data_IF_816918163465
#
_entry.id   IF_816918163465
#
_cell.length_a   1.000
_cell.length_b   1.000
_cell.length_c   1.000
_cell.angle_alpha   90.00
_cell.angle_beta   90.00
_cell.angle_gamma   90.00
#
_symmetry.space_group_name_H-M   'P 1'
#
loop_
_entity.id
_entity.type
_entity.pdbx_description
1 polymer ?
#
# COMPACT_ATOMS: atom_id res chain seq x y z
N UNK A 1 -17.41 -7.07 -33.01
CA UNK A 1 -16.42 -5.66 -33.03
C UNK A 1 -16.30 -5.61 -31.26
N UNK A 2 -15.87 -6.03 -30.85
CA UNK A 2 -15.23 -5.55 -29.44
C UNK A 2 -14.99 -4.00 -29.63
N UNK A 3 -15.28 -2.90 -28.68
CA UNK A 3 -14.43 -1.48 -28.66
C UNK A 3 -12.88 -2.05 -27.81
N UNK A 4 -12.12 -1.38 -28.65
CA UNK A 4 -10.70 -1.12 -27.68
C UNK A 4 -11.04 -0.09 -26.96
N UNK A 5 -10.86 -1.05 -25.47
CA UNK A 5 -10.80 -0.67 -23.84
C UNK A 5 -9.35 0.84 -23.97
N UNK A 6 -9.55 1.86 -24.46
CA UNK A 6 -8.90 3.19 -24.09
C UNK A 6 -9.12 3.76 -23.39
N UNK A 7 -10.24 3.82 -22.88
CA UNK A 7 -11.16 4.25 -21.28
C UNK A 7 -10.46 4.26 -20.00
N UNK A 8 -9.71 2.45 -19.78
CA UNK A 8 -9.20 2.53 -19.10
C UNK A 8 -7.52 2.66 -18.68
N UNK A 9 -6.64 2.41 -20.00
CA UNK A 9 -5.52 2.53 -19.87
C UNK A 9 -4.83 3.97 -19.24
N UNK A 10 -5.51 4.95 -18.53
CA UNK A 10 -5.08 6.02 -17.92
C UNK A 10 -5.07 5.36 -16.36
N UNK A 11 -6.27 4.66 -15.95
CA UNK A 11 -6.30 3.91 -14.29
C UNK A 11 -5.36 2.97 -14.55
N UNK A 12 -5.18 2.53 -15.78
CA UNK A 12 -4.35 1.28 -15.35
C UNK A 12 -2.52 2.01 -15.16
N UNK A 13 -2.36 2.68 -16.22
CA UNK A 13 -0.97 3.37 -15.84
C UNK A 13 -1.00 4.14 -14.46
N UNK A 14 -2.01 4.73 -13.63
CA UNK A 14 -2.14 5.05 -12.06
C UNK A 14 -1.39 4.39 -11.17
N UNK A 15 -2.27 2.89 -11.79
CA UNK A 15 -1.81 1.96 -10.40
C UNK A 15 -0.50 1.28 -10.69
N UNK A 16 -0.04 1.18 -12.23
CA UNK A 16 1.39 0.98 -12.36
C UNK A 16 2.23 1.56 -11.37
N UNK A 17 2.13 2.94 -11.35
CA UNK A 17 3.19 4.42 -10.97
C UNK A 17 2.58 4.05 -9.49
N UNK A 18 1.60 3.70 -8.88
CA UNK A 18 1.33 3.91 -7.45
C UNK A 18 1.85 2.58 -7.06
N UNK A 19 1.65 1.49 -7.93
CA UNK A 19 2.59 0.07 -7.09
C UNK A 19 4.04 0.08 -7.52
N UNK A 20 4.84 0.80 -8.29
CA UNK A 20 6.22 1.40 -8.30
C UNK A 20 6.31 2.42 -7.37
N UNK A 21 5.90 2.73 -7.06
CA UNK A 21 6.05 4.43 -6.17
C UNK A 21 6.27 4.02 -4.59
N UNK A 22 5.53 3.13 -4.16
CA UNK A 22 6.03 3.26 -2.58
C UNK A 22 4.77 2.01 -2.12
N UNK A 23 3.80 1.48 -2.91
CA UNK A 23 2.78 0.44 -2.59
C UNK A 23 3.65 -1.22 -2.24
N UNK A 24 4.44 -1.62 -3.26
CA UNK A 24 5.26 -2.40 -4.03
C UNK A 24 6.15 -2.87 -2.64
N UNK A 25 6.52 -1.68 -2.03
CA UNK A 25 7.54 -1.40 -1.07
C UNK A 25 7.29 -1.64 0.56
N UNK A 26 6.20 -1.00 0.76
CA UNK A 26 5.56 -1.06 1.67
C UNK A 26 4.69 -2.79 1.74
N UNK A 27 4.61 -3.53 0.66
CA UNK A 27 4.05 -4.73 0.82
C UNK A 27 5.11 -6.05 1.07
N UNK A 28 6.44 -5.63 0.40
CA UNK A 28 7.70 -6.20 0.88
C UNK A 28 7.87 -6.35 2.06
N UNK A 29 7.63 -5.09 2.86
CA UNK A 29 8.32 -4.55 4.17
C UNK A 29 6.66 -5.27 5.12
N UNK A 30 5.89 -5.75 4.65
CA UNK A 30 5.29 -6.66 5.30
C UNK A 30 5.32 -7.85 5.69
N UNK A 31 5.65 -8.26 4.35
CA UNK A 31 6.03 -9.46 4.06
C UNK A 31 7.21 -10.04 4.69
N UNK A 32 8.06 -9.14 4.87
CA UNK A 32 9.69 -9.37 5.46
C UNK A 32 9.21 -9.23 7.45
N UNK A 33 8.28 -8.53 7.68
CA UNK A 33 7.53 -8.54 9.16
C UNK A 33 7.49 -9.87 9.73
N UNK A 34 6.05 -10.50 8.60
CA UNK A 34 5.63 -11.60 8.62
C UNK A 34 7.02 -13.00 8.93
N UNK A 35 7.59 -13.00 7.85
CA UNK A 35 9.09 -14.19 7.35
C UNK A 35 9.34 -14.05 8.94
N UNK A 36 10.25 -12.44 9.55
CA UNK A 36 11.55 -12.68 9.98
C UNK A 36 11.18 -11.93 11.23
N UNK A 37 10.21 -11.28 11.42
CA UNK A 37 9.67 -10.05 12.74
C UNK A 37 8.38 -10.27 13.40
N UNK A 38 8.27 -11.78 13.51
CA UNK A 38 7.03 -12.08 14.62
C UNK A 38 5.95 -11.77 13.92
N UNK A 39 5.37 -10.93 12.97
CA UNK A 39 4.08 -10.35 12.11
C UNK A 39 3.02 -11.19 12.13
N UNK A 40 2.45 -11.60 13.13
CA UNK A 40 0.87 -12.46 12.50
C UNK A 40 -0.43 -11.43 12.01
N UNK A 41 -0.32 -11.98 10.79
CA UNK A 41 -1.61 -11.29 9.91
C UNK A 41 -3.17 -11.62 10.58
N UNK A 42 -3.25 -12.91 11.21
CA UNK A 42 -4.58 -12.85 11.48
C UNK A 42 -4.72 -12.33 13.34
N UNK A 43 -3.70 -11.57 13.78
CA UNK A 43 -3.60 -10.78 14.80
C UNK A 43 -4.11 -9.36 15.03
N UNK A 44 -5.51 -9.50 15.66
CA UNK A 44 -6.57 -7.69 15.47
C UNK A 44 -5.26 -7.04 15.78
N UNK A 45 -4.64 -7.56 17.31
CA UNK A 45 -3.70 -6.29 18.40
C UNK A 45 -2.29 -6.42 17.44
N UNK A 46 -1.47 -7.28 16.66
CA UNK A 46 -0.77 -7.01 15.41
C UNK A 46 -1.54 -5.81 14.81
N UNK A 47 -2.21 -6.22 13.97
CA UNK A 47 -2.47 -5.56 12.98
C UNK A 47 -3.20 -3.73 13.51
N UNK A 48 -3.59 -3.77 14.73
CA UNK A 48 -3.59 -3.11 15.52
C UNK A 48 -2.36 -1.85 15.17
N UNK A 49 -1.21 -2.64 15.64
CA UNK A 49 -0.07 -1.88 16.06
C UNK A 49 0.28 -0.94 14.87
N UNK A 50 0.04 -2.69 13.27
CA UNK A 50 0.98 -1.85 12.50
C UNK A 50 -0.06 -0.57 11.92
N UNK A 51 -1.21 -0.57 12.12
CA UNK A 51 -1.75 1.24 11.71
C UNK A 51 -1.43 1.96 12.45
N UNK A 52 -0.89 1.72 13.83
CA UNK A 52 -0.95 2.76 15.16
C UNK A 52 0.30 3.31 14.81
N UNK A 53 1.52 2.55 14.30
CA UNK A 53 2.86 2.80 13.78
C UNK A 53 2.72 3.51 12.14
N UNK A 54 2.24 2.90 11.70
CA UNK A 54 2.92 2.75 9.61
C UNK A 54 1.60 3.43 9.03
N UNK A 55 0.15 3.69 9.30
CA UNK A 55 -1.04 3.85 8.73
C UNK A 55 -0.38 5.67 8.13
N UNK A 56 -0.07 6.33 9.33
CA UNK A 56 0.38 7.95 9.18
C UNK A 56 1.38 7.74 7.94
N UNK A 57 2.38 6.69 8.16
CA UNK A 57 3.22 7.10 6.94
C UNK A 57 2.89 6.35 5.45
N UNK A 58 2.32 5.43 5.25
CA UNK A 58 1.52 5.36 4.05
C UNK A 58 1.06 6.22 3.82
N UNK A 59 -0.14 6.80 4.26
CA UNK A 59 -0.73 8.19 3.99
C UNK A 59 -0.14 9.38 3.31
N UNK A 60 0.80 9.77 4.01
CA UNK A 60 2.18 10.41 3.86
C UNK A 60 2.40 10.34 2.24
N UNK A 61 2.96 8.75 2.07
CA UNK A 61 3.47 8.53 0.68
C UNK A 61 2.20 8.96 -0.12
N UNK A 62 1.20 8.15 -0.07
CA UNK A 62 0.03 8.54 -0.52
C UNK A 62 -0.71 9.78 -0.99
N UNK A 63 -0.06 10.96 -0.25
CA UNK A 63 -0.35 12.01 -0.36
C UNK A 63 0.82 13.06 -1.22
N UNK A 64 1.80 12.42 -1.18
CA UNK A 64 3.18 12.65 -1.81
C UNK A 64 2.95 12.08 -3.26
N UNK A 65 2.84 10.64 -3.51
CA UNK A 65 2.44 10.45 -4.84
C UNK A 65 1.24 11.41 -5.19
N UNK A 66 0.09 11.68 -4.87
CA UNK A 66 -0.67 12.36 -5.25
C UNK A 66 -0.67 13.95 -5.88
N UNK A 67 0.66 14.44 -4.91
CA UNK A 67 1.17 15.79 -4.95
C UNK A 67 2.12 16.07 -6.68
N UNK A 68 2.87 14.72 -6.65
CA UNK A 68 3.73 14.57 -7.88
C UNK A 68 3.12 14.33 -8.88
N UNK A 69 1.99 13.02 -8.62
CA UNK A 69 1.15 12.94 -10.17
C UNK A 69 0.35 14.04 -10.75
N UNK A 70 -0.47 15.05 -9.52
CA UNK A 70 -1.15 15.93 -10.05
C UNK A 70 -0.12 17.26 -10.66
N UNK A 71 1.03 17.09 -10.59
CA UNK A 71 1.91 17.96 -10.81
C UNK A 71 2.61 17.49 -12.20
N UNK A 72 2.77 16.40 -12.64
CA UNK A 72 3.52 15.89 -13.37
C UNK A 72 3.14 16.32 -15.38
N UNK A 73 3.97 17.03 -15.73
CA UNK A 73 3.57 16.82 -17.63
C UNK A 73 2.71 15.62 -18.26
N UNK A 74 1.59 16.61 -18.63
CA UNK A 74 0.82 15.09 -19.59
C UNK A 74 1.79 14.68 -21.21
N UNK A 75 2.76 13.66 -21.15
CA UNK A 75 3.17 13.94 -22.62
C UNK A 75 2.20 13.81 -23.88
N UNK A 76 2.12 15.04 -24.68
CA UNK A 76 1.14 14.87 -25.82
C UNK A 76 1.63 16.23 -26.43
N UNK A 77 1.35 15.93 -28.14
CA UNK A 77 1.75 16.56 -29.32
C UNK A 77 1.51 18.32 -28.40
N UNK A 78 2.81 18.68 -28.34
CA UNK A 78 2.92 20.59 -28.27
C UNK A 78 2.36 21.24 -26.89
N UNK A 79 1.60 20.35 -26.05
CA UNK A 79 1.07 20.89 -25.03
C UNK A 79 1.54 19.76 -23.31
N UNK A 80 2.64 20.74 -22.90
CA UNK A 80 3.15 20.08 -21.53
C UNK A 80 2.41 20.34 -20.40
N UNK A 81 1.14 20.41 -20.31
CA UNK A 81 0.12 20.42 -19.13
C UNK A 81 0.15 19.63 -18.25
N UNK A 82 0.07 19.89 -17.25
CA UNK A 82 0.06 18.87 -15.85
C UNK A 82 -1.48 18.62 -15.54
N UNK A 83 -2.20 17.89 -14.68
CA UNK A 83 -2.84 17.46 -14.31
C UNK A 83 -3.61 18.67 -13.62
N UNK A 84 -2.67 19.43 -12.73
CA UNK A 84 -3.22 20.30 -12.13
C UNK A 84 -3.67 21.91 -13.56
N UNK A 85 -2.82 21.83 -14.44
CA UNK A 85 -2.75 22.93 -15.24
C UNK A 85 -4.28 22.52 -16.03
N UNK A 86 -4.41 21.39 -16.22
CA UNK A 86 -6.18 20.93 -17.19
C UNK A 86 -7.09 21.42 -15.82
N UNK A 87 -7.08 20.97 -14.62
CA UNK A 87 -7.93 21.15 -13.88
C UNK A 87 -8.41 22.71 -13.88
N UNK A 88 -7.18 23.85 -13.68
CA UNK A 88 -7.06 24.93 -13.52
C UNK A 88 -7.64 25.69 -14.86
N UNK A 89 -6.90 24.98 -15.94
CA UNK A 89 -7.74 25.85 -17.55
C UNK A 89 -9.26 25.27 -17.20
N UNK A 90 -9.68 24.01 -17.24
CA UNK A 90 -11.01 23.44 -17.70
C UNK A 90 -12.05 24.78 -16.35
N UNK A 91 -11.29 24.78 -15.07
CA UNK A 91 -12.18 25.61 -14.24
C UNK A 91 -12.73 27.02 -15.04
N UNK A 92 -11.39 27.56 -15.65
CA UNK A 92 -11.50 29.24 -15.95
C UNK A 92 -12.37 29.14 -17.18
N UNK A 93 -11.97 28.05 -18.35
CA UNK A 93 -12.95 28.20 -19.37
C UNK A 93 -14.56 27.68 -18.90
N UNK A 94 -14.67 26.57 -18.21
CA UNK A 94 -16.00 26.11 -17.85
C UNK A 94 -16.78 26.30 -16.52
N UNK A 95 -15.75 26.86 -15.75
CA UNK A 95 -16.74 27.27 -14.21
C UNK A 95 -16.07 26.00 -13.17
N UNK A 96 -16.29 26.29 -11.83
CA UNK A 96 -16.17 25.54 -10.74
C UNK A 96 -16.98 24.63 -10.87
N UNK A 97 -16.51 23.11 -11.17
CA UNK A 97 -17.49 21.74 -10.92
C UNK A 97 -17.52 21.65 -9.31
N UNK A 98 -18.67 22.35 -8.91
CA UNK A 98 -19.31 21.97 -7.58
C UNK A 98 -19.89 20.58 -7.28
N UNK A 99 -18.79 19.52 -6.62
CA UNK A 99 -19.20 18.46 -6.46
C UNK A 99 -19.99 18.54 -4.88
N UNK A 100 -21.59 18.51 -5.73
CA UNK A 100 -22.55 18.06 -5.13
C UNK A 100 -22.50 16.93 -3.47
N UNK A 101 -22.27 17.34 -2.61
CA UNK A 101 -22.19 15.95 -1.52
C UNK A 101 -23.07 14.90 -1.61
N UNK A 102 -24.29 15.24 -2.07
CA UNK A 102 -25.71 14.49 -1.89
C UNK A 102 -25.89 14.08 -3.50
N UNK A 103 -25.21 14.36 -4.76
CA UNK A 103 -25.37 14.21 -5.93
C UNK A 103 -23.84 12.72 -5.62
N UNK A 104 -24.22 11.86 -5.27
CA UNK A 104 -23.65 10.19 -6.25
C UNK A 104 -24.12 10.52 -7.31
N UNK A 105 -23.38 10.12 -8.87
CA UNK A 105 -23.24 10.19 -9.82
C UNK A 105 -24.46 8.77 -10.29
N UNK A 106 -25.69 9.82 -10.48
CA UNK A 106 -26.62 9.05 -11.03
C UNK A 106 -27.19 9.27 -12.57
N UNK A 107 -26.02 8.95 -13.13
CA UNK A 107 -25.87 8.39 -14.27
C UNK A 107 -24.69 8.32 -15.04
N UNK A 108 -24.16 6.67 -14.51
CA UNK A 108 -23.66 5.79 -15.04
C UNK A 108 -24.81 4.58 -14.95
N UNK A 109 -24.59 3.95 -16.11
CA UNK A 109 -26.10 2.79 -16.42
C UNK A 109 -25.57 2.08 -15.33
N UNK A 110 -26.67 1.58 -14.71
CA UNK A 110 -26.84 0.27 -13.87
C UNK A 110 -26.27 -1.12 -14.29
N UNK A 111 -25.28 -1.66 -13.79
CA UNK A 111 -24.31 -3.21 -13.72
C UNK A 111 -24.41 -3.85 -12.62
N UNK A 112 -25.41 -4.49 -12.33
CA UNK A 112 -25.39 -5.08 -11.33
C UNK A 112 -24.47 -6.69 -11.62
N UNK A 113 -23.67 -6.93 -10.83
CA UNK A 113 -23.39 -8.45 -10.60
C UNK A 113 -22.94 -8.91 -9.39
N UNK A 114 -23.38 -9.79 -9.01
CA UNK A 114 -23.28 -10.83 -7.98
C UNK A 114 -22.08 -11.03 -7.46
N UNK A 115 -21.92 -10.75 -6.05
CA UNK A 115 -20.89 -11.57 -5.32
C UNK A 115 -20.67 -12.82 -5.04
N UNK A 116 -19.29 -13.21 -5.95
CA UNK A 116 -19.36 -14.69 -5.45
C UNK A 116 -17.82 -14.34 -4.86
N UNK A 117 -17.53 -15.17 -3.79
CA UNK A 117 -16.34 -14.38 -2.78
C UNK A 117 -14.66 -15.10 -3.58
N UNK A 118 -13.72 -14.53 -3.01
CA UNK A 118 -12.26 -14.92 -3.13
C UNK A 118 -11.53 -14.84 -3.76
N UNK A 119 -10.44 -14.26 -3.50
CA UNK A 119 -8.55 -14.14 -3.85
C UNK A 119 -8.68 -14.04 -5.29
N UNK A 120 -9.07 -12.67 -5.98
CA UNK A 120 -8.89 -11.96 -7.19
C UNK A 120 -7.51 -11.06 -6.91
N UNK A 121 -7.46 -10.42 -5.73
CA UNK A 121 -6.28 -9.14 -5.59
C UNK A 121 -4.89 -9.72 -5.84
N UNK A 122 -5.04 -10.83 -6.13
CA UNK A 122 -3.54 -11.91 -6.27
C UNK A 122 -3.09 -11.98 -7.50
N UNK A 123 -3.99 -11.56 -8.79
CA UNK A 123 -4.06 -11.58 -9.53
C UNK A 123 -3.89 -10.54 -10.74
N UNK A 124 -3.99 -9.69 -10.42
CA UNK A 124 -3.69 -8.19 -10.76
C UNK A 124 -2.58 -7.63 -10.84
N UNK A 125 -1.13 -8.27 -10.48
CA UNK A 125 0.09 -7.49 -9.80
C UNK A 125 1.08 -8.80 -10.21
N UNK A 126 0.89 -9.90 -11.21
CA UNK A 126 2.49 -10.46 -12.09
C UNK A 126 2.99 -9.09 -12.70
N UNK A 127 3.70 -8.76 -12.01
CA UNK A 127 5.00 -7.98 -12.39
C UNK A 127 5.04 -6.96 -13.62
N UNK A 128 3.81 -5.90 -13.57
CA UNK A 128 3.94 -5.51 -14.42
C UNK A 128 4.86 -4.08 -15.04
N UNK A 129 6.07 -4.66 -14.45
CA UNK A 129 7.20 -4.31 -15.96
C UNK A 129 7.26 -4.89 -17.07
N UNK A 130 6.83 -6.55 -17.21
CA UNK A 130 6.64 -7.37 -18.00
C UNK A 130 5.40 -6.72 -18.62
N UNK A 131 4.07 -6.40 -18.04
CA UNK A 131 2.95 -6.28 -18.78
C UNK A 131 3.06 -4.78 -19.58
N UNK A 132 3.68 -3.32 -19.12
CA UNK A 132 3.77 -2.60 -19.55
C UNK A 132 4.61 -2.82 -20.74
N UNK A 133 5.25 -3.80 -21.83
CA UNK A 133 6.17 -4.29 -22.36
C UNK A 133 5.07 -4.75 -23.26
N UNK A 134 4.40 -5.26 -23.00
CA UNK A 134 3.45 -5.84 -23.75
C UNK A 134 1.89 -5.51 -23.50
N UNK A 135 1.18 -4.61 -24.15
CA UNK A 135 -0.13 -3.80 -24.02
C UNK A 135 -1.27 -5.16 -24.30
N UNK A 136 -0.70 -5.90 -25.51
CA UNK A 136 -2.00 -7.08 -26.16
C UNK A 136 -2.16 -7.74 -24.33
N UNK A 137 -1.44 -8.28 -24.22
CA UNK A 137 -1.48 -9.21 -23.33
C UNK A 137 -1.99 -8.88 -21.89
N UNK A 138 -1.43 -7.54 -21.31
CA UNK A 138 -2.98 -7.14 -20.28
C UNK A 138 -4.05 -6.79 -20.47
N UNK A 139 -4.27 -6.03 -22.13
CA UNK A 139 -6.05 -6.34 -22.54
C UNK A 139 -6.60 -7.67 -22.72
N UNK A 140 -6.12 -8.37 -22.71
CA UNK A 140 -6.48 -10.07 -22.13
C UNK A 140 -6.91 -10.39 -21.14
N UNK A 141 -5.96 -9.70 -19.98
CA UNK A 141 -6.10 -10.12 -18.67
C UNK A 141 -6.62 -9.14 -17.64
N UNK A 142 -7.61 -8.30 -17.85
CA UNK A 142 -8.16 -7.06 -17.28
C UNK A 142 -9.90 -7.58 -18.13
N UNK A 143 -10.71 -8.29 -17.58
CA UNK A 143 -12.37 -8.02 -17.26
C UNK A 143 -12.61 -6.98 -17.64
N UNK A 144 -13.69 -6.67 -18.49
CA UNK A 144 -14.18 -5.33 -19.39
C UNK A 144 -15.79 -4.91 -18.03
N UNK A 145 -15.23 -5.46 -16.56
CA UNK A 145 -16.42 -5.28 -15.39
C UNK A 145 -15.79 -3.91 -14.96
N UNK A 146 -17.17 -3.04 -14.88
CA UNK A 146 -17.45 -1.76 -14.32
C UNK A 146 -16.52 -2.14 -13.06
N UNK A 147 -15.75 -1.32 -12.33
CA UNK A 147 -15.37 -2.10 -11.02
C UNK A 147 -15.66 -0.74 -9.93
N UNK A 148 -16.91 -0.72 -9.94
CA UNK A 148 -17.73 0.21 -8.44
C UNK A 148 -17.12 -1.05 -7.16
N UNK A 149 -15.94 -1.01 -6.57
CA UNK A 149 -15.73 -1.93 -5.48
C UNK A 149 -16.62 -0.85 -4.41
N UNK A 150 -17.35 -2.11 -3.87
CA UNK A 150 -18.16 -1.78 -2.29
C UNK A 150 -16.52 -1.32 -1.48
N UNK A 151 -16.64 -0.44 0.04
CA UNK A 151 -15.43 0.13 0.41
C UNK A 151 -15.55 -0.91 1.19
N UNK A 152 -14.13 -1.73 1.01
CA UNK A 152 -13.38 -2.90 1.67
C UNK A 152 -13.87 -2.52 3.12
N UNK A 153 -14.19 -3.55 4.02
CA UNK A 153 -14.32 -3.65 5.05
C UNK A 153 -13.24 -3.67 6.00
N UNK A 154 -12.35 -2.40 6.43
CA UNK A 154 -11.55 -2.22 7.08
C UNK A 154 -11.55 -2.38 8.34
N UNK A 155 -11.04 -3.82 8.78
CA UNK A 155 -11.17 -4.60 10.11
C UNK A 155 -10.80 -3.81 11.01
N UNK A 156 -11.88 -2.62 11.48
CA UNK A 156 -11.74 -1.74 13.16
C UNK A 156 -10.50 -2.79 13.84
N UNK A 157 -9.62 -2.87 13.43
CA UNK A 157 -8.55 -3.37 14.70
C UNK A 157 -8.92 -2.43 16.20
N UNK A 158 -10.14 -2.92 16.74
CA UNK A 158 -10.07 -2.75 18.24
C UNK A 158 -8.67 -2.61 19.03
N UNK A 159 -8.48 -0.95 19.80
CA UNK A 159 -7.31 -1.09 20.76
C UNK A 159 -6.74 -2.13 21.62
N UNK A 160 -6.21 -2.83 21.56
CA UNK A 160 -5.57 -3.49 22.62
C UNK A 160 -5.58 -3.14 23.94
N UNK A 161 -5.89 -1.76 24.12
CA UNK A 161 -5.44 -1.46 25.35
C UNK A 161 -6.74 -0.04 25.84
N UNK A 162 -6.79 -0.26 27.40
CA UNK A 162 -7.43 1.06 27.88
C UNK A 162 -7.17 2.29 27.56
N UNK A 163 -7.73 3.40 27.66
CA UNK A 163 -7.38 4.67 27.15
C UNK A 163 -6.10 5.09 27.87
N UNK A 164 -6.26 5.24 29.34
CA UNK A 164 -5.05 5.44 29.72
C UNK A 164 -3.82 4.65 29.70
N UNK A 165 -3.58 2.83 29.50
CA UNK A 165 -2.74 1.99 28.97
C UNK A 165 -2.05 2.30 27.86
N UNK A 166 -3.18 2.82 26.51
CA UNK A 166 -2.64 3.35 25.11
C UNK A 166 -1.61 4.72 25.37
N UNK A 167 -2.18 5.71 26.15
CA UNK A 167 -1.00 6.82 26.03
C UNK A 167 0.59 6.37 27.44
N UNK A 168 -0.26 5.64 27.59
CA UNK A 168 1.76 4.85 28.48
C UNK A 168 2.34 4.11 27.10
N UNK A 169 1.47 3.22 26.47
CA UNK A 169 2.49 2.48 25.62
C UNK A 169 3.14 3.24 25.12
N UNK A 170 2.23 4.56 24.48
CA UNK A 170 2.88 5.14 23.30
C UNK A 170 4.25 6.31 23.90
N UNK A 171 4.01 6.47 25.25
CA UNK A 171 5.00 6.94 25.74
C UNK A 171 6.44 6.43 26.38
N UNK A 172 6.42 4.83 26.53
CA UNK A 172 7.05 3.86 26.53
C UNK A 172 7.66 3.57 25.14
N UNK A 173 7.18 3.37 24.33
CA UNK A 173 7.62 3.06 22.97
C UNK A 173 8.36 4.31 22.22
N UNK A 174 8.20 5.57 22.64
CA UNK A 174 8.79 6.65 22.51
C UNK A 174 10.08 6.30 23.02
N UNK A 175 10.15 6.45 24.43
CA UNK A 175 11.31 6.21 25.52
C UNK A 175 12.29 5.11 24.67
N UNK A 176 12.01 3.85 24.21
CA UNK A 176 12.80 2.72 23.67
C UNK A 176 13.25 3.41 22.24
N UNK A 177 12.43 4.21 21.88
CA UNK A 177 13.02 4.85 20.04
C UNK A 177 14.20 5.64 20.82
N UNK A 178 13.84 6.93 21.61
CA UNK A 178 15.02 7.68 21.56
C UNK A 178 16.33 7.02 22.52
N UNK A 179 16.08 5.77 23.42
CA UNK A 179 17.17 5.35 23.69
C UNK A 179 17.94 4.84 22.44
N UNK A 180 17.05 4.14 21.39
CA UNK A 180 17.27 3.07 20.11
C UNK A 180 17.75 1.89 20.93
N UNK A 181 16.73 1.20 22.20
CA UNK A 181 16.58 -0.17 22.78
C UNK A 181 16.40 -1.16 21.94
N UNK A 182 16.91 -1.90 21.60
CA UNK A 182 16.85 -2.93 19.99
C UNK A 182 16.16 -4.26 21.17
N UNK A 183 15.26 -4.93 21.30
CA UNK A 183 14.87 -6.09 21.98
C UNK A 183 15.49 -7.07 21.30
N UNK A 184 15.99 -8.54 21.96
CA UNK A 184 16.29 -9.28 21.37
C UNK A 184 15.12 -10.52 21.09
N UNK A 185 15.39 -11.62 20.16
CA UNK A 185 14.49 -12.26 19.78
C UNK A 185 13.96 -12.10 18.78
N UNK A 186 13.78 -10.79 18.25
CA UNK A 186 12.86 -10.74 16.79
C UNK A 186 13.98 -10.32 15.57
N UNK A 187 15.03 -10.81 15.71
CA UNK A 187 15.86 -11.22 14.40
C UNK A 187 16.04 -10.38 13.46
N UNK A 188 16.63 -9.04 14.15
CA UNK A 188 16.85 -7.37 14.10
C UNK A 188 17.64 -6.90 14.17
N UNK A 189 19.11 -7.65 15.31
CA UNK A 189 20.16 -7.37 16.09
C UNK A 189 20.86 -7.86 15.09
N UNK A 190 22.22 -7.54 15.10
CA UNK A 190 23.48 -8.36 13.86
C UNK A 190 24.21 -9.41 14.50
N UNK A 191 23.59 -9.69 15.70
CA UNK A 191 23.54 -11.12 16.48
C UNK A 191 22.55 -12.04 15.85
N UNK A 192 21.63 -11.68 15.43
CA UNK A 192 20.73 -12.75 15.35
C UNK A 192 20.49 -13.00 13.59
N UNK A 193 21.74 -12.08 12.57
CA UNK A 193 21.75 -12.23 11.57
C UNK A 193 22.63 -13.49 11.09
N UNK A 194 22.49 -14.06 9.57
CA UNK A 194 23.09 -15.04 9.61
C UNK A 194 24.19 -14.07 8.66
N UNK A 195 25.01 -14.66 8.03
CA UNK A 195 26.58 -14.50 7.73
C UNK A 195 26.02 -13.40 6.47
N UNK A 196 25.42 -13.43 5.65
CA UNK A 196 25.24 -12.38 4.73
C UNK A 196 24.44 -10.97 5.09
N UNK A 197 24.09 -10.63 6.58
CA UNK A 197 23.77 -10.16 7.05
C UNK A 197 22.05 -9.73 6.83
N UNK A 198 21.50 -7.92 7.43
CA UNK A 198 20.14 -7.72 7.13
C UNK A 198 19.40 -8.00 5.42
N UNK A 199 19.07 -8.60 5.30
CA UNK A 199 18.62 -8.52 3.84
C UNK A 199 17.80 -7.43 3.22
N UNK A 200 18.24 -6.74 2.16
CA UNK A 200 18.23 -5.73 1.17
C UNK A 200 17.06 -6.04 0.54
N UNK A 201 16.85 -7.12 0.30
CA UNK A 201 15.57 -7.73 -0.86
C UNK A 201 14.65 -8.77 -0.29
N UNK A 202 13.23 -8.43 -0.60
CA UNK A 202 12.38 -9.06 -0.27
C UNK A 202 11.89 -10.11 -1.38
N UNK A 203 11.52 -11.09 -1.46
CA UNK A 203 11.45 -12.20 -2.49
C UNK A 203 9.45 -12.68 -2.15
N UNK A 204 8.92 -11.83 -2.91
CA UNK A 204 7.42 -12.61 -2.63
C UNK A 204 7.01 -13.56 -3.87
N UNK A 205 6.45 -15.01 -3.64
CA UNK A 205 5.64 -15.36 -4.35
C UNK A 205 4.76 -14.65 -5.29
N UNK A 206 4.45 -14.29 -6.44
CA UNK A 206 3.24 -13.95 -7.52
C UNK A 206 2.57 -14.69 -8.14
N UNK A 207 1.50 -14.95 -8.58
CA UNK A 207 0.58 -15.55 -9.18
C UNK A 207 -0.04 -16.66 -9.24
N UNK A 208 -1.33 -16.59 -9.79
CA UNK A 208 -2.10 -18.01 -9.50
C UNK A 208 -1.37 -19.71 -9.07
N UNK A 209 -0.19 -19.40 -9.24
CA UNK A 209 0.51 -21.54 -8.74
C UNK A 209 1.76 -20.61 -8.08
N UNK A 210 2.03 -19.51 -7.72
CA UNK A 210 3.39 -18.94 -7.03
C UNK A 210 5.05 -19.21 -7.60
N UNK A 211 4.59 -19.70 -9.07
CA UNK A 211 5.17 -19.29 -10.00
C UNK A 211 6.57 -17.93 -10.61
N UNK A 212 6.09 -17.36 -10.67
CA UNK A 212 6.80 -15.90 -10.46
C UNK A 212 6.94 -15.12 -8.78
N UNK A 213 7.95 -14.74 -9.47
CA UNK A 213 8.83 -13.87 -7.95
C UNK A 213 8.64 -12.70 -8.16
N UNK A 214 8.27 -11.84 -7.25
CA UNK A 214 8.60 -10.45 -7.06
C UNK A 214 9.61 -10.08 -6.33
N UNK A 215 10.42 -9.45 -6.83
CA UNK A 215 11.73 -8.77 -5.88
C UNK A 215 11.48 -7.64 -5.68
N UNK A 216 11.56 -7.02 -4.35
CA UNK A 216 11.25 -6.00 -4.01
C UNK A 216 12.29 -5.61 -3.02
N UNK A 217 13.41 -4.08 -3.90
CA UNK A 217 14.18 -3.23 -3.00
C UNK A 217 13.74 -2.98 -1.95
N UNK A 218 14.41 -3.60 -0.68
CA UNK A 218 13.65 -2.15 0.43
C UNK A 218 15.68 -1.81 1.11
N UNK A 219 15.89 -0.47 0.30
CA UNK A 219 17.10 0.09 1.42
C UNK A 219 17.09 -0.23 2.93
N UNK A 220 17.72 -0.13 3.66
CA UNK A 220 18.34 -0.65 5.26
C UNK A 220 18.13 0.95 5.61
N UNK A 221 18.52 1.83 5.02
CA UNK A 221 18.63 3.28 5.99
C UNK A 221 16.94 3.63 5.64
N UNK A 222 15.75 2.85 5.32
CA UNK A 222 15.21 3.36 5.19
C UNK A 222 13.60 2.49 5.74
N UNK A 223 14.27 0.84 5.11
CA UNK A 223 13.25 -0.09 5.84
C UNK A 223 14.03 -1.10 7.50
N UNK A 224 14.98 -0.57 7.91
CA UNK A 224 15.48 -1.11 8.76
C UNK A 224 15.04 -0.45 10.17
N UNK A 225 14.62 1.33 9.96
CA UNK A 225 14.21 1.51 11.31
C UNK A 225 13.03 1.53 11.61
N UNK A 226 12.42 1.00 10.43
CA UNK A 226 11.17 1.07 10.26
C UNK A 226 10.26 -0.78 11.21
N UNK A 227 11.71 -1.22 10.92
CA UNK A 227 11.37 -2.94 11.25
C UNK A 227 12.06 -2.83 12.66
N UNK A 228 12.57 -2.22 13.40
CA UNK A 228 13.39 -1.57 14.57
C UNK A 228 12.45 -1.24 15.72
N UNK A 229 11.06 -0.58 14.75
CA UNK A 229 10.07 0.71 15.64
C UNK A 229 8.83 -0.75 15.60
N UNK A 230 8.98 -1.73 14.64
CA UNK A 230 8.00 -2.64 14.41
C UNK A 230 8.20 -3.73 15.80
N UNK A 231 9.31 -3.58 16.22
CA UNK A 231 10.24 -4.75 16.87
C UNK A 231 9.68 -4.49 18.66
N UNK A 232 10.17 -3.00 18.77
CA UNK A 232 9.62 -2.47 19.99
C UNK A 232 9.17 -2.43 20.30
N UNK A 233 7.51 -1.66 19.79
CA UNK A 233 6.32 -1.75 19.60
C UNK A 233 5.76 -3.09 19.92
N UNK A 234 6.08 -4.61 19.26
CA UNK A 234 5.87 -5.86 19.40
C UNK A 234 5.98 -6.12 20.73
N UNK A 235 7.38 -5.83 20.94
CA UNK A 235 8.05 -6.52 22.46
C UNK A 235 7.46 -6.17 23.76
N UNK A 236 7.34 -4.59 23.50
CA UNK A 236 6.63 -3.47 24.63
C UNK A 236 4.86 -4.50 24.47
N UNK A 237 4.29 -4.63 23.61
CA UNK A 237 2.69 -5.71 23.80
C UNK A 237 3.01 -6.78 24.33
N UNK A 238 3.78 -7.29 23.97
CA UNK A 238 4.04 -8.91 24.36
C UNK A 238 4.84 -8.24 25.86
N UNK A 239 5.41 -7.66 26.22
CA UNK A 239 5.73 -7.39 27.92
C UNK A 239 4.38 -7.27 28.76
N UNK A 240 3.37 -6.18 28.14
CA UNK A 240 2.30 -6.42 28.87
C UNK A 240 1.47 -7.35 29.11
N UNK A 241 1.22 -7.85 28.03
CA UNK A 241 -0.09 -9.08 27.95
C UNK A 241 0.75 -10.53 29.25
N UNK A 242 2.24 -10.69 29.61
CA UNK A 242 2.84 -11.05 30.23
C UNK A 242 2.20 -11.15 31.86
N UNK A 243 2.33 -9.60 32.03
CA UNK A 243 2.33 -9.15 33.61
C UNK A 243 0.51 -9.74 34.08
#
# INVERSE_FOLDING_TARGET
MWGTSTHNTRIERLWGEVGGQFARAWRGFFHRLQQRHQLDRNNPHHLWILHRLFLTMINNDCEEFRVNWNSHPISGEGHEQSPDDLRFMGNLQHGIYQRNPNTHSESIPNLSLHADGTDEWEDIAPNMEELVADPEAWHAAVDETDVRDEPVEVPSSGCPFAAEEHEVFGRLLQSLRDQAIIPAGYGILPSEWMEDGYPQVEVIKSGKRGHKELQVVLPDEVWRPRAEYWVQALHLYNSWRVL
#
